data_IF_779762017363
#
_entry.id   IF_779762017363
#
_cell.length_a   1.000
_cell.length_b   1.000
_cell.length_c   1.000
_cell.angle_alpha   90.00
_cell.angle_beta   90.00
_cell.angle_gamma   90.00
#
_symmetry.space_group_name_H-M   'P 1'
#
loop_
_entity.id
_entity.type
_entity.pdbx_description
1 polymer ?
#
# COMPACT_ATOMS: atom_id res chain seq x y z
N UNK A 1 -37.49 7.92 67.35
CA UNK A 1 -37.70 6.91 66.01
C UNK A 1 -37.08 7.48 64.93
N UNK A 2 -36.26 6.68 64.28
CA UNK A 2 -36.19 6.44 62.21
C UNK A 2 -36.05 7.74 61.50
N UNK A 3 -35.15 7.66 61.20
CA UNK A 3 -34.42 8.20 60.19
C UNK A 3 -34.95 8.39 58.62
N UNK A 4 -33.92 9.46 58.38
CA UNK A 4 -34.41 9.34 56.68
C UNK A 4 -33.05 10.71 56.20
N UNK A 5 -31.67 10.67 55.87
CA UNK A 5 -31.13 10.23 54.70
C UNK A 5 -31.06 11.14 53.68
N UNK A 6 -29.86 12.23 53.36
CA UNK A 6 -29.35 12.63 52.35
C UNK A 6 -29.90 13.78 51.87
N UNK A 7 -28.83 14.61 51.56
CA UNK A 7 -28.33 14.83 49.74
C UNK A 7 -26.63 15.47 49.98
N UNK A 8 -25.73 14.82 49.57
CA UNK A 8 -24.70 15.50 49.34
C UNK A 8 -24.54 15.35 47.94
N UNK A 9 -23.50 16.25 46.91
CA UNK A 9 -23.44 15.87 45.82
C UNK A 9 -23.38 16.82 44.99
N UNK A 10 -22.66 18.20 44.94
CA UNK A 10 -22.29 18.39 43.85
C UNK A 10 -21.93 18.00 42.80
N UNK A 11 -22.15 17.52 41.56
CA UNK A 11 -21.49 16.94 39.95
C UNK A 11 -21.04 17.70 39.66
N UNK A 12 -19.97 18.31 39.42
CA UNK A 12 -18.76 18.80 38.23
C UNK A 12 -18.41 17.30 38.11
N UNK A 13 -19.03 16.87 36.72
CA UNK A 13 -18.46 16.05 35.53
C UNK A 13 -17.53 17.27 34.65
N UNK A 14 -16.09 16.37 35.60
CA UNK A 14 -15.02 16.96 34.33
C UNK A 14 -15.13 15.79 33.71
N UNK A 15 -15.49 16.13 31.91
CA UNK A 15 -14.98 15.63 30.80
C UNK A 15 -13.76 15.51 30.73
N UNK A 16 -12.79 14.68 31.25
CA UNK A 16 -11.65 13.88 30.93
C UNK A 16 -11.91 12.93 29.84
N UNK A 17 -11.93 13.37 28.51
CA UNK A 17 -11.72 12.68 26.67
C UNK A 17 -10.46 12.95 26.99
N UNK A 18 -9.76 12.04 27.69
CA UNK A 18 -8.53 11.12 27.34
C UNK A 18 -8.83 10.60 26.08
N UNK A 19 -8.09 11.72 24.96
CA UNK A 19 -7.76 10.94 23.66
C UNK A 19 -6.98 9.97 24.02
N UNK A 20 -7.16 8.55 23.56
CA UNK A 20 -5.95 7.75 23.55
C UNK A 20 -5.19 8.15 22.72
N UNK A 21 -4.37 8.91 22.55
CA UNK A 21 -3.08 9.02 21.57
C UNK A 21 -2.86 7.39 21.68
N UNK A 22 -3.12 6.87 20.43
CA UNK A 22 -2.20 5.41 20.78
C UNK A 22 -0.89 5.95 20.40
N UNK A 23 -0.09 5.09 21.12
CA UNK A 23 1.57 5.44 20.83
C UNK A 23 2.22 4.85 19.67
N UNK A 24 2.25 5.81 19.06
CA UNK A 24 2.97 5.59 17.61
C UNK A 24 3.79 4.30 17.99
N UNK A 25 4.42 3.67 17.12
CA UNK A 25 4.83 2.52 17.58
C UNK A 25 6.97 3.70 17.22
N UNK A 26 7.39 3.33 18.66
CA UNK A 26 8.46 3.89 18.48
C UNK A 26 9.92 2.86 17.53
N UNK A 27 10.64 3.84 16.87
CA UNK A 27 11.77 2.88 16.37
C UNK A 27 12.47 2.41 17.06
N UNK A 28 12.71 1.11 16.80
CA UNK A 28 13.73 -0.23 17.57
C UNK A 28 14.85 0.98 18.22
N UNK A 29 15.35 0.27 19.09
CA UNK A 29 16.68 0.91 20.15
C UNK A 29 17.89 0.58 19.13
N UNK A 30 18.98 1.54 18.92
CA UNK A 30 20.03 1.78 17.83
C UNK A 30 19.80 2.57 16.70
N UNK A 31 18.75 3.22 16.31
CA UNK A 31 18.28 3.93 15.12
C UNK A 31 18.86 5.38 15.76
N UNK A 32 18.96 5.89 14.82
CA UNK A 32 19.72 7.42 15.29
C UNK A 32 18.69 8.76 14.36
N UNK A 33 17.78 9.11 15.20
CA UNK A 33 17.19 10.89 14.65
C UNK A 33 18.50 11.90 14.13
N UNK A 34 18.00 11.96 13.07
CA UNK A 34 18.76 13.44 12.79
C UNK A 34 18.04 14.12 11.47
N UNK A 35 18.46 15.31 11.60
CA UNK A 35 17.60 16.32 10.78
C UNK A 35 18.53 16.58 9.07
N UNK A 36 18.05 16.48 8.09
CA UNK A 36 19.49 16.70 6.63
C UNK A 36 18.55 18.26 6.15
N UNK A 37 19.65 18.78 5.71
CA UNK A 37 19.58 20.11 4.84
C UNK A 37 19.39 19.67 3.60
N UNK A 38 18.42 19.75 3.25
CA UNK A 38 18.01 19.52 1.20
C UNK A 38 19.12 20.81 0.47
N UNK A 39 19.82 20.85 -0.63
CA UNK A 39 20.12 21.98 -1.12
C UNK A 39 18.60 23.00 -2.13
N UNK A 40 18.01 22.63 -1.58
CA UNK A 40 16.63 23.53 -1.71
C UNK A 40 16.15 24.02 -1.10
N UNK A 41 16.63 24.00 0.45
CA UNK A 41 16.10 24.49 1.91
C UNK A 41 15.18 23.95 2.70
N UNK A 42 14.98 22.39 2.29
CA UNK A 42 14.01 21.59 3.18
C UNK A 42 14.56 21.30 4.21
N UNK A 43 13.95 20.88 5.42
CA UNK A 43 14.72 20.43 6.06
C UNK A 43 14.05 19.00 6.42
N UNK A 44 14.52 17.59 6.32
CA UNK A 44 14.08 16.62 6.37
C UNK A 44 14.39 15.72 7.59
N UNK A 45 13.62 15.19 8.55
CA UNK A 45 13.70 14.53 9.85
C UNK A 45 14.18 12.84 9.23
N UNK A 46 15.12 12.49 9.45
CA UNK A 46 15.48 11.40 9.09
C UNK A 46 15.75 10.36 10.58
N UNK A 47 15.13 8.56 10.53
CA UNK A 47 15.79 7.93 11.52
C UNK A 47 16.83 7.05 10.85
N UNK A 48 17.94 6.56 11.38
CA UNK A 48 18.80 5.47 10.29
C UNK A 48 18.72 4.31 11.23
N UNK A 49 19.58 3.40 10.56
CA UNK A 49 19.91 1.95 11.56
C UNK A 49 20.10 0.78 10.55
N UNK A 50 21.05 -0.04 11.09
CA UNK A 50 21.01 -0.90 10.62
C UNK A 50 22.87 -1.32 10.18
N UNK A 51 22.75 -1.80 8.78
CA UNK A 51 24.42 -1.97 8.26
C UNK A 51 24.52 -2.36 6.53
N UNK A 52 24.68 -2.18 5.68
CA UNK A 52 25.23 -1.96 4.46
C UNK A 52 24.29 -1.12 3.81
N UNK A 53 23.83 -1.11 1.99
CA UNK A 53 23.50 -0.32 1.59
C UNK A 53 22.07 0.21 1.93
N UNK A 54 21.88 1.53 1.67
CA UNK A 54 20.90 2.45 1.99
C UNK A 54 19.38 2.39 1.60
N UNK A 55 18.37 1.69 2.09
CA UNK A 55 17.60 1.88 1.76
C UNK A 55 16.49 2.71 2.21
N UNK A 56 15.68 4.29 1.73
CA UNK A 56 14.66 5.06 2.24
C UNK A 56 13.40 4.57 2.17
N UNK A 57 13.01 4.61 3.46
CA UNK A 57 11.36 4.12 3.59
C UNK A 57 10.29 5.38 3.62
N UNK A 58 9.83 5.77 2.28
CA UNK A 58 9.01 6.75 2.74
C UNK A 58 7.53 6.62 2.93
N UNK A 59 6.74 7.00 3.95
CA UNK A 59 5.49 7.06 4.31
C UNK A 59 4.46 7.62 3.25
N UNK A 60 3.44 6.90 3.52
CA UNK A 60 1.88 8.27 2.94
C UNK A 60 1.96 9.32 2.92
N UNK A 61 1.06 9.69 2.89
CA UNK A 61 0.17 10.78 2.95
C UNK A 61 -0.37 10.72 4.03
N UNK A 62 -0.45 11.74 5.40
CA UNK A 62 -1.22 11.35 6.48
C UNK A 62 -0.66 10.58 7.56
N UNK A 63 0.60 9.86 6.98
CA UNK A 63 1.41 9.39 8.07
C UNK A 63 2.75 10.00 8.81
N UNK A 64 3.14 9.28 9.50
CA UNK A 64 5.14 9.71 9.66
C UNK A 64 6.06 8.58 9.55
N UNK A 65 6.92 8.62 9.77
CA UNK A 65 8.33 7.70 10.11
C UNK A 65 7.83 6.60 11.39
N UNK A 66 7.08 6.86 12.07
CA UNK A 66 6.28 6.06 12.87
C UNK A 66 5.99 4.56 12.90
N UNK A 67 5.60 4.91 11.50
CA UNK A 67 4.69 3.59 10.88
C UNK A 67 5.42 2.78 11.21
N UNK A 68 6.80 2.91 10.36
CA UNK A 68 7.89 1.87 10.45
C UNK A 68 8.45 1.20 11.54
N UNK A 69 7.56 1.34 12.54
CA UNK A 69 8.73 1.15 13.96
C UNK A 69 8.55 -0.67 13.65
N UNK A 70 7.14 -1.36 13.94
CA UNK A 70 7.19 -2.36 13.76
C UNK A 70 7.97 -3.39 13.00
N UNK A 71 8.52 -2.71 12.03
CA UNK A 71 8.65 -3.56 10.79
C UNK A 71 10.56 -3.03 10.50
N UNK A 72 10.64 -2.11 10.85
CA UNK A 72 11.86 -1.31 10.99
C UNK A 72 13.89 -2.30 11.07
N UNK A 73 13.54 -3.27 12.37
CA UNK A 73 14.36 -4.00 12.91
C UNK A 73 14.46 -4.95 11.93
N UNK A 74 13.10 -5.56 11.68
CA UNK A 74 13.27 -6.83 10.29
C UNK A 74 13.52 -6.46 8.91
N UNK A 75 13.56 -5.37 8.66
CA UNK A 75 13.68 -4.76 6.97
C UNK A 75 14.85 -4.51 7.38
N UNK A 76 15.56 -4.13 8.37
CA UNK A 76 17.32 -3.51 8.79
C UNK A 76 17.74 -5.06 8.38
N UNK A 77 17.51 -5.90 9.14
CA UNK A 77 18.09 -7.68 8.80
C UNK A 77 17.96 -8.18 7.86
N UNK A 78 16.97 -8.09 6.95
CA UNK A 78 16.87 -8.96 5.85
C UNK A 78 17.04 -8.37 5.04
N UNK A 79 17.17 -6.78 4.78
CA UNK A 79 18.03 -6.73 3.53
C UNK A 79 19.62 -6.24 3.82
N UNK A 80 20.12 -6.51 4.92
CA UNK A 80 21.18 -5.85 5.30
C UNK A 80 22.35 -7.79 4.76
N UNK A 81 21.29 -8.71 4.76
CA UNK A 81 21.84 -10.02 4.04
C UNK A 81 22.70 -10.22 2.55
N UNK A 82 23.71 -10.82 2.32
CA UNK A 82 24.21 -10.86 1.49
C UNK A 82 23.43 -10.97 -0.01
N UNK A 83 23.50 -10.24 -1.48
CA UNK A 83 22.21 -9.91 -2.37
C UNK A 83 21.35 -9.84 -2.34
N UNK A 84 20.57 -9.71 -0.91
CA UNK A 84 19.16 -9.48 -0.44
C UNK A 84 18.36 -8.10 -1.42
N UNK A 85 19.22 -7.13 -0.75
CA UNK A 85 19.14 -5.76 -1.60
C UNK A 85 19.23 -5.76 -3.15
N UNK A 86 19.94 -6.48 -4.08
CA UNK A 86 19.99 -6.83 -5.45
C UNK A 86 18.87 -7.72 -5.82
N UNK A 87 18.17 -8.69 -5.00
CA UNK A 87 17.07 -9.46 -5.23
C UNK A 87 15.78 -8.50 -5.17
N UNK A 88 15.79 -8.04 -4.14
CA UNK A 88 14.27 -7.38 -4.15
C UNK A 88 14.04 -6.11 -5.25
N UNK A 89 15.60 -5.47 -5.11
CA UNK A 89 15.35 -4.25 -6.17
C UNK A 89 15.53 -4.84 -7.44
N UNK A 90 15.79 -6.41 -8.12
CA UNK A 90 16.20 -6.14 -9.33
C UNK A 90 15.30 -6.67 -10.43
N UNK A 91 13.93 -6.83 -9.80
CA UNK A 91 12.34 -6.55 -10.73
C UNK A 91 12.41 -4.91 -11.34
N UNK A 92 12.34 -3.99 -10.29
CA UNK A 92 12.42 -2.36 -10.98
C UNK A 92 13.78 -2.26 -11.58
N UNK A 93 14.84 -2.79 -11.50
CA UNK A 93 16.23 -2.47 -12.23
C UNK A 93 15.73 -2.78 -13.72
N UNK A 94 14.92 -3.70 -14.10
CA UNK A 94 14.54 -5.09 -15.06
C UNK A 94 14.06 -3.72 -16.10
N UNK A 95 12.82 -3.29 -15.61
CA UNK A 95 11.68 -2.25 -15.99
C UNK A 95 12.32 -1.51 -17.59
N UNK A 96 13.36 -0.60 -16.85
CA UNK A 96 14.01 0.49 -17.96
C UNK A 96 14.83 -0.57 -19.33
N UNK A 97 15.60 -1.58 -18.32
CA UNK A 97 16.92 -1.93 -19.28
C UNK A 97 16.49 -3.27 -19.89
N UNK A 98 15.29 -3.72 -19.92
CA UNK A 98 14.68 -5.23 -20.35
C UNK A 98 13.08 -5.37 -21.01
N UNK A 99 12.46 -5.28 -19.66
CA UNK A 99 10.81 -5.14 -19.49
C UNK A 99 10.18 -3.81 -20.76
N UNK A 100 10.70 -2.89 -21.18
CA UNK A 100 10.56 -2.16 -22.05
C UNK A 100 10.64 -2.79 -23.79
N UNK A 101 11.56 -3.02 -23.52
CA UNK A 101 11.66 -4.02 -25.02
C UNK A 101 10.93 -5.16 -25.59
N UNK A 102 10.93 -6.08 -24.50
CA UNK A 102 10.22 -6.92 -24.27
C UNK A 102 8.51 -6.61 -24.94
N UNK A 103 7.54 -6.09 -23.46
CA UNK A 103 6.84 -5.22 -23.82
C UNK A 103 6.73 -4.80 -25.27
N UNK A 104 7.89 -4.35 -25.55
CA UNK A 104 7.40 -3.78 -27.10
C UNK A 104 7.22 -5.04 -28.68
N UNK A 105 8.12 -5.62 -27.97
CA UNK A 105 7.95 -6.93 -28.91
C UNK A 105 6.43 -7.81 -29.00
N UNK A 106 6.07 -7.93 -27.52
CA UNK A 106 5.39 -8.82 -27.17
C UNK A 106 3.97 -8.49 -28.05
N UNK A 107 3.55 -6.77 -27.78
CA UNK A 107 2.67 -6.11 -28.13
C UNK A 107 2.62 -6.68 -29.43
N UNK A 108 3.23 -6.48 -30.78
CA UNK A 108 3.29 -6.66 -32.08
C UNK A 108 2.07 -7.98 -32.06
N UNK A 109 1.54 -9.16 -31.78
CA UNK A 109 0.62 -9.76 -32.07
C UNK A 109 -0.18 -9.58 -30.68
N UNK A 110 -1.40 -9.03 -30.91
CA UNK A 110 -2.52 -8.58 -29.78
C UNK A 110 -3.23 -10.05 -29.68
N UNK A 111 -3.44 -10.29 -28.26
CA UNK A 111 -4.62 -11.52 -27.98
C UNK A 111 -5.54 -11.53 -28.36
N UNK A 112 -6.17 -12.68 -28.67
CA UNK A 112 -7.03 -12.66 -29.64
C UNK A 112 -8.81 -13.67 -28.52
N UNK A 113 -8.16 -14.55 -27.85
CA UNK A 113 -9.12 -14.87 -26.44
C UNK A 113 -9.49 -13.63 -25.66
N UNK A 114 -11.10 -13.53 -25.25
CA UNK A 114 -11.26 -12.36 -24.17
C UNK A 114 -10.13 -11.97 -22.78
N UNK A 115 -10.24 -10.92 -22.92
CA UNK A 115 -9.36 -10.07 -21.59
C UNK A 115 -10.46 -9.60 -20.79
N UNK A 116 -10.00 -9.77 -19.52
CA UNK A 116 -10.59 -9.00 -18.49
C UNK A 116 -9.55 -7.69 -17.87
N UNK A 117 -9.74 -6.68 -17.84
CA UNK A 117 -8.91 -5.62 -17.11
C UNK A 117 -9.09 -4.69 -16.36
N UNK A 118 -9.30 -5.14 -15.03
CA UNK A 118 -9.97 -4.69 -13.70
C UNK A 118 -8.74 -3.72 -13.05
N UNK A 119 -9.51 -2.66 -12.79
CA UNK A 119 -8.96 -1.56 -12.20
C UNK A 119 -9.76 -0.63 -10.77
N UNK A 120 -8.54 -0.79 -9.58
CA UNK A 120 -9.31 0.15 -8.64
C UNK A 120 -10.26 1.21 -8.52
N UNK A 121 -11.29 1.81 -8.24
CA UNK A 121 -12.29 2.99 -8.24
C UNK A 121 -11.14 4.24 -7.78
N UNK A 122 -10.54 4.00 -6.84
CA UNK A 122 -9.45 4.80 -5.93
C UNK A 122 -7.62 5.09 -7.05
N UNK A 123 -7.70 3.75 -8.05
CA UNK A 123 -6.33 3.95 -8.58
C UNK A 123 -6.61 4.18 -10.09
N UNK A 124 -6.01 3.16 -10.51
CA UNK A 124 -6.15 3.82 -12.53
C UNK A 124 -7.65 3.29 -12.92
N UNK A 125 -8.18 2.95 -12.17
CA UNK A 125 -9.92 2.48 -12.60
C UNK A 125 -9.87 2.00 -14.39
N UNK A 126 -10.96 2.56 -14.99
CA UNK A 126 -11.12 2.32 -16.38
C UNK A 126 -9.62 2.12 -17.61
N UNK A 127 -8.38 3.13 -16.83
CA UNK A 127 -7.28 3.35 -17.50
C UNK A 127 -6.24 1.59 -17.35
N UNK A 128 -7.03 0.68 -17.16
CA UNK A 128 -6.53 -0.53 -17.42
C UNK A 128 -6.70 -1.33 -18.81
N UNK A 129 -8.12 -0.85 -18.85
CA UNK A 129 -8.97 -1.99 -19.93
C UNK A 129 -7.88 -0.57 -21.38
N UNK A 130 -7.87 0.47 -20.80
CA UNK A 130 -7.21 1.83 -22.21
C UNK A 130 -5.96 1.08 -22.49
N UNK A 131 -5.18 0.33 -21.54
CA UNK A 131 -3.42 -0.21 -21.33
C UNK A 131 -3.78 -0.96 -22.39
N UNK A 132 -4.89 -2.11 -21.99
CA UNK A 132 -4.78 -3.21 -22.12
C UNK A 132 -4.98 -3.51 -23.62
N UNK A 133 -5.87 -2.73 -24.47
CA UNK A 133 -6.79 -2.37 -25.61
C UNK A 133 -5.59 -2.19 -26.95
N UNK A 134 -3.94 -1.85 -26.39
CA UNK A 134 -2.51 -2.04 -27.19
C UNK A 134 -2.11 -3.12 -27.05
N UNK A 135 -2.57 -4.06 -26.39
CA UNK A 135 -2.26 -5.31 -26.15
C UNK A 135 -3.33 -6.92 -26.67
N UNK A 136 -4.48 -6.25 -26.84
CA UNK A 136 -5.71 -7.30 -26.92
C UNK A 136 -6.93 -6.67 -28.02
N UNK A 137 -7.64 -7.96 -28.50
CA UNK A 137 -8.33 -7.44 -28.97
C UNK A 137 -9.78 -7.57 -28.90
N UNK A 138 -10.07 -8.56 -27.27
CA UNK A 138 -11.33 -8.40 -26.78
C UNK A 138 -11.18 -8.59 -25.55
N UNK A 139 -11.06 -7.27 -24.99
CA UNK A 139 -10.96 -6.15 -23.79
C UNK A 139 -12.06 -5.97 -23.43
N UNK A 140 -12.34 -6.78 -22.07
CA UNK A 140 -13.96 -6.37 -20.72
C UNK A 140 -13.17 -5.44 -19.78
N UNK A 141 -13.64 -4.37 -19.40
CA UNK A 141 -13.56 -3.42 -18.39
C UNK A 141 -14.18 -3.80 -17.29
N UNK A 142 -13.76 -3.89 -16.17
CA UNK A 142 -14.42 -3.62 -15.10
C UNK A 142 -13.62 -2.84 -13.84
N UNK A 143 -14.25 -2.38 -12.88
CA UNK A 143 -13.81 -1.47 -11.98
C UNK A 143 -14.04 -1.84 -10.55
N UNK A 144 -13.15 -1.70 -9.37
CA UNK A 144 -13.50 -2.39 -8.20
C UNK A 144 -14.10 -1.48 -7.06
N UNK A 145 -15.09 -1.29 -6.87
CA UNK A 145 -15.79 0.19 -6.30
C UNK A 145 -15.02 0.37 -4.93
N UNK A 146 -14.73 1.60 -4.22
CA UNK A 146 -14.11 1.73 -2.73
C UNK A 146 -12.63 1.26 -3.12
N UNK A 147 -11.83 0.55 -4.02
CA UNK A 147 -10.84 0.01 -3.88
C UNK A 147 -9.56 0.48 -4.31
N UNK A 148 -8.41 0.80 -3.78
CA UNK A 148 -7.47 1.19 -4.78
C UNK A 148 -6.73 0.28 -5.17
N UNK A 149 -5.20 0.35 -4.96
CA UNK A 149 -4.06 -0.77 -5.78
C UNK A 149 -4.05 -2.04 -5.06
N UNK A 150 -4.72 -2.10 -3.83
CA UNK A 150 -4.79 -3.69 -3.07
C UNK A 150 -6.13 -4.22 -3.45
N UNK A 151 -6.77 -4.39 -4.59
CA UNK A 151 -8.45 -4.49 -4.74
C UNK A 151 -8.65 -5.96 -4.05
N UNK A 152 -7.82 -6.67 -3.32
CA UNK A 152 -8.48 -8.36 -3.82
C UNK A 152 -7.82 -8.12 -1.61
N UNK A 153 -7.31 -7.44 -1.43
CA UNK A 153 -7.69 -7.11 0.03
C UNK A 153 -8.48 -5.90 0.27
N UNK A 154 -8.84 -4.99 0.10
CA UNK A 154 -9.56 -3.55 0.22
C UNK A 154 -11.22 -4.12 -0.52
N UNK A 155 -11.77 -4.60 -1.41
CA UNK A 155 -13.22 -5.37 -1.50
C UNK A 155 -12.52 -6.43 -2.17
N UNK A 156 -12.53 -7.56 -1.38
CA UNK A 156 -12.46 -9.35 -1.77
C UNK A 156 -13.85 -9.79 -2.89
N UNK A 157 -14.55 -8.97 -2.08
CA UNK A 157 -16.06 -9.70 -2.51
C UNK A 157 -16.67 -9.41 -4.09
N UNK A 158 -16.55 -8.05 -4.25
CA UNK A 158 -16.81 -7.27 -5.53
C UNK A 158 -15.77 -8.00 -6.81
N UNK A 159 -14.11 -8.04 -6.38
CA UNK A 159 -13.29 -8.55 -7.10
C UNK A 159 -13.53 -9.77 -7.58
N UNK A 160 -13.32 -11.06 -6.22
CA UNK A 160 -13.70 -12.28 -6.61
C UNK A 160 -14.87 -12.41 -7.89
N UNK A 161 -16.28 -11.70 -7.19
CA UNK A 161 -17.60 -11.77 -8.34
C UNK A 161 -16.79 -11.62 -9.36
N UNK A 162 -16.17 -10.24 -10.06
CA UNK A 162 -15.94 -9.86 -11.43
C UNK A 162 -14.92 -10.90 -12.25
N UNK A 163 -13.67 -11.55 -11.30
CA UNK A 163 -13.43 -12.44 -11.99
C UNK A 163 -14.27 -13.99 -11.90
N UNK A 164 -15.38 -14.58 -11.28
CA UNK A 164 -15.91 -15.49 -11.34
C UNK A 164 -17.03 -15.16 -12.37
N UNK A 165 -17.86 -13.42 -12.56
CA UNK A 165 -18.50 -13.61 -14.10
C UNK A 165 -17.75 -13.79 -15.09
N UNK A 166 -16.57 -13.61 -15.20
CA UNK A 166 -15.78 -13.59 -16.18
C UNK A 166 -15.18 -15.05 -17.03
N UNK A 167 -14.72 -15.68 -15.90
CA UNK A 167 -14.85 -17.30 -16.05
C UNK A 167 -15.64 -18.40 -16.33
N UNK A 168 -16.96 -17.80 -15.99
CA UNK A 168 -18.24 -18.21 -16.04
C UNK A 168 -19.16 -18.07 -17.60
N UNK A 169 -18.58 -16.61 -17.89
CA UNK A 169 -19.30 -16.13 -19.23
C UNK A 169 -18.77 -17.02 -20.27
N UNK A 170 -17.82 -17.24 -20.45
CA UNK A 170 -16.68 -18.02 -21.72
C UNK A 170 -17.66 -19.45 -21.99
N UNK A 171 -18.20 -20.41 -20.88
CA UNK A 171 -18.42 -21.78 -20.72
C UNK A 171 -19.59 -21.49 -21.17
N UNK A 172 -20.44 -20.26 -21.26
CA UNK A 172 -21.91 -20.65 -21.45
C UNK A 172 -22.32 -20.36 -22.74
N UNK A 173 -21.04 -19.59 -23.03
CA UNK A 173 -21.42 -19.47 -24.45
C UNK A 173 -20.98 -20.65 -25.82
N UNK A 174 -19.87 -21.35 -25.11
CA UNK A 174 -19.88 -22.59 -25.55
C UNK A 174 -21.12 -23.69 -26.26
#
# INVERSE_FOLDING_TARGET
MKMYRSFCCAVAVCFLALAAQAAEPSMPAGFKTASVQTADGATIHVRTGGKGPAVVLIHGFGDTGDMWGPLAARLARLYAQPGAMRASFAQFNTIATHDVADNRSASKVKLTMPVLAVGGEKSFGPMMATVMRNAALDVRQAVVPGAGHWMMEENPDATVKLIDDFLNADVAAR
#
